data_IF_887791909752
#
_entry.id   IF_887791909752
#
_cell.length_a   1.000
_cell.length_b   1.000
_cell.length_c   1.000
_cell.angle_alpha   90.00
_cell.angle_beta   90.00
_cell.angle_gamma   90.00
#
_symmetry.space_group_name_H-M   'P 1'
#
loop_
_entity.id
_entity.type
_entity.pdbx_description
1 polymer ?
#
# COMPACT_ATOMS: atom_id res chain seq x y z
N UNK A 1 -4.08 -13.85 -12.50
CA UNK A 1 -2.61 -14.82 -12.96
C UNK A 1 -2.17 -15.98 -11.82
N UNK A 2 -2.42 -15.54 -10.00
CA UNK A 2 -2.28 -16.43 -9.56
C UNK A 2 -0.39 -15.87 -8.70
N UNK A 3 -0.59 -14.50 -9.28
CA UNK A 3 0.93 -14.07 -8.36
C UNK A 3 0.08 -12.76 -7.46
N UNK A 4 1.52 -12.82 -6.64
CA UNK A 4 1.10 -11.99 -5.55
C UNK A 4 1.44 -10.09 -5.78
N UNK A 5 0.21 -9.60 -5.85
CA UNK A 5 0.72 -8.23 -6.14
C UNK A 5 0.35 -7.25 -4.34
N UNK A 6 1.81 -6.35 -5.17
CA UNK A 6 1.82 -5.41 -3.58
C UNK A 6 2.29 -4.43 -4.64
N UNK A 7 0.54 -3.50 -3.74
CA UNK A 7 0.80 -2.11 -3.95
C UNK A 7 1.67 -1.10 -3.22
N UNK A 8 1.91 -0.27 -3.81
CA UNK A 8 2.61 0.69 -3.26
C UNK A 8 2.21 2.40 -3.54
N UNK A 9 1.38 2.41 -2.20
CA UNK A 9 0.25 3.59 -2.55
C UNK A 9 1.17 5.16 -1.50
N UNK A 10 0.47 6.12 -2.28
CA UNK A 10 0.82 7.72 -2.25
C UNK A 10 2.78 7.28 -2.32
N UNK A 11 3.23 6.83 -3.24
CA UNK A 11 4.41 6.52 -3.24
C UNK A 11 5.13 7.52 -3.30
N UNK A 12 6.08 8.01 -2.43
CA UNK A 12 7.17 9.35 -2.17
C UNK A 12 8.49 8.86 -2.20
N UNK A 13 9.42 9.18 -3.04
CA UNK A 13 10.74 9.61 -3.23
C UNK A 13 11.45 8.96 -2.01
N UNK A 14 11.75 9.28 -0.75
CA UNK A 14 11.90 9.08 0.30
C UNK A 14 11.59 7.55 0.65
N UNK A 15 10.43 6.54 0.47
CA UNK A 15 10.04 5.70 0.96
C UNK A 15 11.01 4.59 -0.68
N UNK A 16 11.06 5.41 -1.78
CA UNK A 16 11.43 4.51 -3.09
C UNK A 16 13.44 3.78 -2.49
N UNK A 17 13.57 4.31 -1.71
CA UNK A 17 14.86 3.90 -1.50
C UNK A 17 15.02 2.47 -0.64
N UNK A 18 13.54 2.39 0.10
CA UNK A 18 13.44 1.31 0.68
C UNK A 18 13.07 0.18 -0.05
N UNK A 19 11.95 0.34 -0.84
CA UNK A 19 11.64 -0.90 -1.39
C UNK A 19 11.56 -0.87 -3.23
N UNK A 20 12.85 -0.28 -3.73
CA UNK A 20 13.10 -0.50 -5.55
C UNK A 20 14.29 -1.78 -5.30
N UNK A 21 14.38 -2.16 -4.59
CA UNK A 21 15.60 -3.42 -4.82
C UNK A 21 14.87 -4.80 -4.69
N UNK A 22 13.68 -4.37 -3.69
CA UNK A 22 12.98 -5.51 -3.87
C UNK A 22 11.77 -5.76 -5.02
N UNK A 23 11.81 -4.61 -6.07
CA UNK A 23 11.36 -4.49 -6.84
C UNK A 23 12.32 -5.15 -7.96
N UNK A 24 13.63 -4.71 -7.87
CA UNK A 24 14.28 -5.17 -9.29
C UNK A 24 14.62 -6.78 -8.57
N UNK A 25 14.62 -7.16 -7.35
CA UNK A 25 15.17 -8.58 -7.29
C UNK A 25 14.14 -9.69 -6.83
N UNK A 26 12.74 -8.90 -7.04
CA UNK A 26 11.40 -9.88 -7.37
C UNK A 26 11.66 -11.13 -7.83
N UNK A 27 11.15 -12.08 -7.93
CA UNK A 27 10.42 -12.93 -8.68
C UNK A 27 9.54 -13.08 -9.73
N UNK A 28 9.19 -13.88 -10.88
CA UNK A 28 8.13 -13.29 -11.80
C UNK A 28 6.97 -13.78 -10.85
N UNK A 29 6.59 -13.94 -9.89
CA UNK A 29 5.45 -15.04 -9.24
C UNK A 29 4.90 -13.81 -8.52
N UNK A 30 5.50 -12.14 -8.70
CA UNK A 30 5.19 -11.04 -7.77
C UNK A 30 5.31 -10.09 -8.98
N UNK A 31 3.83 -9.31 -8.38
CA UNK A 31 3.44 -8.39 -8.90
C UNK A 31 3.33 -7.22 -7.99
N UNK A 32 4.18 -5.73 -9.11
CA UNK A 32 4.10 -4.49 -7.95
C UNK A 32 3.35 -3.72 -9.05
N UNK A 33 2.48 -2.60 -8.33
CA UNK A 33 1.45 -1.68 -8.38
C UNK A 33 2.47 -0.75 -8.20
N UNK A 34 2.39 0.58 -8.49
CA UNK A 34 2.95 1.76 -7.93
C UNK A 34 2.09 2.98 -8.21
N UNK A 35 1.40 3.75 -7.14
CA UNK A 35 0.69 5.05 -6.92
C UNK A 35 1.78 5.97 -6.27
N UNK A 36 2.06 6.99 -7.36
CA UNK A 36 2.87 8.40 -6.92
C UNK A 36 2.22 9.01 -6.23
N UNK A 37 2.67 9.76 -5.24
CA UNK A 37 1.74 10.54 -4.69
C UNK A 37 1.50 11.96 -5.34
N UNK A 38 2.90 12.25 -6.20
CA UNK A 38 2.15 13.18 -7.20
C UNK A 38 2.39 12.78 -8.75
N UNK A 39 1.64 13.45 -9.58
CA UNK A 39 1.78 12.81 -10.54
C UNK A 39 2.66 13.92 -11.47
N UNK A 40 3.86 13.61 -11.77
CA UNK A 40 4.83 13.96 -12.18
C UNK A 40 6.06 13.63 -13.49
N UNK A 41 5.98 13.78 -14.77
CA UNK A 41 6.31 13.09 -15.78
C UNK A 41 7.65 12.82 -15.45
N UNK A 42 8.62 13.61 -14.73
CA UNK A 42 10.03 13.91 -14.70
C UNK A 42 10.38 12.74 -13.37
N UNK A 43 9.13 12.65 -12.37
CA UNK A 43 9.46 11.89 -11.42
C UNK A 43 9.48 10.39 -11.93
N UNK A 44 8.38 10.20 -12.58
CA UNK A 44 7.44 9.16 -13.11
C UNK A 44 9.01 8.33 -13.99
N UNK A 45 9.59 9.49 -15.33
CA UNK A 45 10.65 9.05 -15.88
C UNK A 45 11.89 8.44 -14.93
N UNK A 46 12.03 9.25 -13.94
CA UNK A 46 13.26 8.71 -13.09
C UNK A 46 12.88 7.47 -12.29
N UNK A 47 11.64 6.89 -11.87
CA UNK A 47 10.95 6.09 -11.21
C UNK A 47 11.47 4.99 -12.34
N UNK A 48 11.37 4.91 -13.52
CA UNK A 48 10.96 3.98 -14.52
C UNK A 48 12.06 3.49 -14.73
N UNK A 49 13.06 4.44 -14.88
CA UNK A 49 15.16 4.24 -15.51
C UNK A 49 15.39 3.30 -14.05
N UNK A 50 14.92 3.37 -12.66
CA UNK A 50 15.67 3.13 -11.70
C UNK A 50 14.92 1.34 -11.34
N UNK A 51 13.93 1.07 -12.37
CA UNK A 51 13.41 -0.44 -12.08
C UNK A 51 13.63 -1.30 -13.37
N UNK A 52 14.41 -2.12 -12.92
CA UNK A 52 15.29 -3.01 -13.56
C UNK A 52 14.37 -4.39 -14.52
N UNK A 53 13.33 -4.03 -14.17
CA UNK A 53 11.67 -4.96 -14.77
C UNK A 53 11.07 -4.30 -15.96
N UNK A 54 10.20 -5.13 -15.93
CA UNK A 54 9.21 -5.02 -17.26
C UNK A 54 8.07 -3.54 -16.41
N UNK A 55 8.17 -2.82 -17.10
CA UNK A 55 7.42 -1.71 -16.25
C UNK A 55 6.27 -0.89 -17.57
N UNK A 56 4.93 -0.06 -17.25
CA UNK A 56 4.06 -0.17 -18.01
C UNK A 56 3.21 0.73 -17.42
N UNK A 57 3.28 2.28 -17.69
CA UNK A 57 1.81 3.12 -17.24
C UNK A 57 0.94 2.70 -17.77
N UNK A 58 -0.07 3.34 -16.92
CA UNK A 58 -1.72 3.08 -16.36
C UNK A 58 -2.06 3.80 -17.94
N UNK A 59 -1.60 5.07 -18.28
CA UNK A 59 -1.85 5.63 -19.84
C UNK A 59 -1.28 4.91 -21.03
N UNK A 60 -0.32 3.95 -20.82
CA UNK A 60 0.31 3.28 -21.79
C UNK A 60 -0.57 1.71 -22.18
N UNK A 61 -1.48 1.81 -21.23
CA UNK A 61 -2.29 0.06 -20.64
C UNK A 61 -2.96 -0.28 -21.87
N UNK A 62 -3.58 0.83 -22.70
CA UNK A 62 -4.65 0.45 -24.03
C UNK A 62 -3.66 -0.76 -24.98
N UNK A 63 -4.66 -1.61 -25.36
CA UNK A 63 -4.60 -3.06 -26.27
C UNK A 63 -3.10 -3.42 -25.81
N UNK A 64 -2.19 -3.44 -24.55
CA UNK A 64 -1.53 -4.45 -24.19
C UNK A 64 -1.88 -5.32 -22.69
N UNK A 65 -1.20 -6.45 -23.51
CA UNK A 65 -1.40 -7.50 -21.96
C UNK A 65 -0.76 -7.50 -20.96
N UNK A 66 -1.44 -6.84 -19.91
CA UNK A 66 -0.78 -6.64 -18.82
C UNK A 66 -0.10 -8.10 -17.87
N UNK A 67 -0.50 -9.18 -18.32
CA UNK A 67 0.67 -9.99 -18.14
C UNK A 67 2.47 -10.12 -18.38
N UNK A 68 2.56 -9.76 -19.20
CA UNK A 68 3.62 -9.46 -19.90
C UNK A 68 4.50 -8.20 -18.73
N UNK A 69 3.73 -7.86 -18.01
CA UNK A 69 4.46 -6.72 -17.27
C UNK A 69 4.88 -7.02 -16.20
N UNK A 70 5.80 -6.65 -15.58
CA UNK A 70 5.82 -7.07 -14.20
C UNK A 70 5.66 -5.65 -12.66
N UNK A 71 5.86 -4.69 -13.29
CA UNK A 71 5.76 -3.13 -12.49
C UNK A 71 4.62 -2.61 -13.58
N UNK A 72 2.91 -1.95 -12.44
CA UNK A 72 2.77 -1.29 -13.13
C UNK A 72 2.46 0.32 -12.64
N UNK A 73 2.56 1.54 -13.10
CA UNK A 73 2.63 2.52 -12.61
C UNK A 73 1.29 3.44 -12.89
N UNK A 74 0.87 3.62 -12.04
CA UNK A 74 -0.57 4.66 -11.92
C UNK A 74 -0.45 6.18 -11.84
N UNK A 75 -0.16 6.93 -13.36
CA UNK A 75 0.44 7.97 -13.63
C UNK A 75 -1.10 8.46 -13.68
N UNK A 76 -2.02 8.33 -13.14
CA UNK A 76 -3.62 9.59 -13.05
C UNK A 76 -3.60 9.39 -11.43
N UNK A 77 -4.78 10.32 -11.13
CA UNK A 77 -4.73 10.35 -10.24
C UNK A 77 -6.57 9.90 -9.52
N UNK A 78 -6.70 9.32 -8.85
CA UNK A 78 -8.95 8.83 -8.12
C UNK A 78 -8.69 7.55 -8.06
N UNK A 79 -7.49 6.24 -8.49
CA UNK A 79 -7.18 5.07 -8.47
C UNK A 79 -7.62 4.20 -7.56
N UNK A 80 -6.08 5.14 -6.96
CA UNK A 80 -5.62 4.36 -5.62
C UNK A 80 -6.40 3.37 -5.03
N UNK A 81 -7.84 3.73 -4.07
CA UNK A 81 -8.48 2.96 -3.34
C UNK A 81 -9.10 2.06 -4.40
N UNK A 82 -9.55 2.22 -5.11
CA UNK A 82 -9.78 0.74 -6.18
C UNK A 82 -8.70 0.12 -6.63
N UNK A 83 -7.51 0.79 -6.48
CA UNK A 83 -6.40 -0.50 -6.98
C UNK A 83 -5.83 -1.25 -5.95
N UNK A 84 -6.31 -1.09 -4.61
CA UNK A 84 -6.19 -1.76 -3.03
C UNK A 84 -7.23 -3.11 -3.24
N UNK A 85 -8.19 -3.26 -4.09
CA UNK A 85 -8.38 -4.34 -4.28
C UNK A 85 -7.89 -5.32 -4.67
N UNK A 86 -6.71 -5.06 -5.71
CA UNK A 86 -6.38 -6.01 -6.28
C UNK A 86 -4.70 -6.35 -5.17
N UNK A 87 -4.45 -5.90 -4.15
CA UNK A 87 -3.43 -5.89 -3.64
C UNK A 87 -3.53 -7.24 -2.28
N UNK A 88 -2.48 -7.81 -2.51
CA UNK A 88 -2.26 -8.75 -1.17
C UNK A 88 -1.08 -8.36 0.02
N UNK A 89 -0.48 -7.35 -0.76
CA UNK A 89 0.58 -6.32 0.40
C UNK A 89 0.11 -5.06 -0.10
N UNK A 90 -0.20 -3.88 0.90
CA UNK A 90 0.27 -2.63 0.39
C UNK A 90 1.23 -1.57 1.56
N UNK A 91 1.89 -1.31 0.95
CA UNK A 91 3.14 -0.30 1.57
C UNK A 91 2.58 1.25 1.26
N UNK A 92 2.20 1.67 2.53
CA UNK A 92 1.85 3.07 2.45
C UNK A 92 2.88 4.08 2.51
N UNK A 93 2.96 5.24 1.63
CA UNK A 93 3.77 5.94 1.49
C UNK A 93 4.00 6.75 2.53
N UNK A 94 4.61 7.97 2.76
CA UNK A 94 4.93 9.21 3.87
C UNK A 94 5.73 8.88 4.91
N UNK A 95 5.76 7.29 5.31
CA UNK A 95 6.77 7.45 6.60
C UNK A 95 7.66 7.21 7.00
N UNK A 96 8.11 7.82 5.76
CA UNK A 96 10.05 8.12 6.16
C UNK A 96 10.03 9.54 5.86
N UNK A 97 9.61 10.55 5.51
CA UNK A 97 9.58 11.81 5.80
C UNK A 97 8.59 12.79 5.83
N UNK A 98 7.79 12.45 5.05
CA UNK A 98 6.73 13.77 4.92
C UNK A 98 5.09 13.41 5.72
N UNK A 99 5.27 12.02 6.37
CA UNK A 99 4.21 11.96 7.24
C UNK A 99 3.44 10.91 6.73
N UNK A 100 2.39 10.05 7.36
CA UNK A 100 1.97 8.75 6.60
C UNK A 100 0.87 9.10 6.08
N UNK A 101 0.54 8.34 4.83
CA UNK A 101 -0.63 8.87 4.02
C UNK A 101 -1.90 7.81 4.65
N UNK A 102 -2.98 7.90 4.37
CA UNK A 102 -4.45 6.79 4.92
C UNK A 102 -3.93 5.83 4.94
N UNK A 103 -3.79 5.08 5.70
CA UNK A 103 -3.85 3.78 5.78
C UNK A 103 -5.15 2.75 6.52
N UNK A 104 -6.50 3.67 6.58
CA UNK A 104 -7.68 2.65 6.56
C UNK A 104 -8.06 2.52 4.91
N UNK A 105 -7.85 3.16 4.05
CA UNK A 105 -7.78 2.82 2.81
C UNK A 105 -7.62 1.12 2.46
N UNK A 106 -5.90 0.95 2.36
CA UNK A 106 -6.11 -0.12 2.31
C UNK A 106 -6.27 -1.61 3.54
N UNK A 107 -6.63 -0.78 5.04
CA UNK A 107 -7.09 -2.01 5.89
C UNK A 107 -8.87 -1.86 5.64
N UNK A 108 -9.34 -1.44 5.05
CA UNK A 108 -10.61 -2.09 4.31
C UNK A 108 -10.91 -3.05 3.63
N UNK A 109 -9.85 -3.44 2.92
CA UNK A 109 -9.54 -4.72 1.93
C UNK A 109 -8.83 -5.88 2.51
N UNK A 110 -8.79 -5.65 4.09
CA UNK A 110 -8.38 -6.96 4.74
C UNK A 110 -6.96 -7.71 4.20
N UNK A 111 -5.74 -6.25 3.56
CA UNK A 111 -4.86 -6.68 3.80
C UNK A 111 -3.65 -6.00 4.46
N UNK A 112 -2.43 -6.72 4.96
CA UNK A 112 -1.12 -6.71 5.46
C UNK A 112 -0.88 -5.20 4.94
N UNK A 113 -0.39 -4.19 5.51
CA UNK A 113 0.14 -2.83 5.56
C UNK A 113 1.68 -2.40 6.01
N UNK A 114 2.44 -2.39 5.11
CA UNK A 114 3.79 -2.08 5.73
C UNK A 114 4.25 -0.29 5.51
N UNK A 115 4.93 0.48 6.40
CA UNK A 115 5.08 1.82 6.69
C UNK A 115 6.31 2.22 7.01
N UNK A 116 6.88 2.80 7.06
CA UNK A 116 8.05 3.72 7.75
C UNK A 116 7.68 3.98 8.99
N UNK A 117 8.39 4.64 9.77
CA UNK A 117 8.58 4.78 11.26
C UNK A 117 7.71 5.98 11.96
N UNK A 118 7.23 7.39 10.81
CA UNK A 118 6.46 8.30 11.16
C UNK A 118 4.76 8.36 10.89
N UNK A 119 4.77 7.32 11.74
CA UNK A 119 3.05 7.27 11.94
C UNK A 119 2.57 7.43 12.92
N UNK A 120 3.37 8.35 14.56
CA UNK A 120 2.46 8.51 15.65
C UNK A 120 1.80 9.45 15.74
N UNK A 121 1.45 10.56 14.51
CA UNK A 121 0.63 11.56 14.54
C UNK A 121 -0.96 11.34 14.08
N UNK A 122 -1.33 10.10 13.59
CA UNK A 122 -2.01 9.08 13.29
C UNK A 122 -2.69 7.88 14.30
N UNK A 123 -3.68 8.11 14.99
CA UNK A 123 -4.42 7.30 15.91
C UNK A 123 -4.90 6.12 15.30
N UNK A 124 -5.26 5.92 13.95
CA UNK A 124 -5.58 4.95 13.55
C UNK A 124 -4.66 3.95 13.07
N UNK A 125 -3.32 4.37 13.29
CA UNK A 125 -2.00 3.84 12.84
C UNK A 125 -1.54 3.70 13.98
N UNK A 126 -1.87 3.93 15.03
CA UNK A 126 -1.34 3.73 16.45
C UNK A 126 -2.08 2.61 16.69
N UNK A 127 -3.41 2.60 16.42
CA UNK A 127 -3.98 1.87 17.00
C UNK A 127 -3.93 -0.15 16.04
N UNK A 128 -3.74 0.22 14.81
CA UNK A 128 -3.35 -0.64 13.76
C UNK A 128 -1.76 -1.26 14.03
N UNK A 129 -1.02 -0.62 14.59
CA UNK A 129 0.63 -0.88 15.06
C UNK A 129 0.29 -1.85 16.21
N UNK A 130 -0.94 -1.61 17.76
CA UNK A 130 -0.59 -2.13 18.43
C UNK A 130 -1.47 -3.49 18.46
N UNK A 131 -2.37 -3.42 17.57
CA UNK A 131 -2.74 -4.76 16.58
C UNK A 131 -2.17 -5.43 16.44
N UNK A 132 -0.89 -5.50 15.54
CA UNK A 132 -0.39 -6.03 14.53
C UNK A 132 -0.74 -5.77 13.10
N UNK A 133 -1.48 -5.33 12.90
CA UNK A 133 -2.14 -5.12 11.66
C UNK A 133 -1.16 -4.14 10.90
N UNK A 134 -0.73 -2.90 11.10
CA UNK A 134 0.41 -2.05 10.36
C UNK A 134 1.72 -2.87 10.77
N UNK A 135 2.49 -2.87 9.89
CA UNK A 135 4.05 -3.27 10.40
C UNK A 135 4.75 -2.38 10.08
N UNK A 136 5.43 -1.83 10.90
CA UNK A 136 6.43 -0.84 10.90
C UNK A 136 7.75 -1.12 10.60
N UNK A 137 8.51 -0.43 9.39
CA UNK A 137 10.26 -0.68 9.23
C UNK A 137 11.34 0.80 9.17
N UNK A 138 11.86 0.17 10.00
CA UNK A 138 12.43 1.47 9.97
C UNK A 138 13.93 1.40 8.98
N UNK A 139 13.95 0.64 8.14
CA UNK A 139 14.86 0.40 7.38
C UNK A 139 14.66 -0.30 6.43
N UNK A 140 15.77 -0.39 5.28
CA UNK A 140 15.53 -1.29 4.15
C UNK A 140 15.33 -2.51 4.53
N UNK A 141 16.47 -2.82 5.46
CA UNK A 141 16.59 -4.22 5.82
C UNK A 141 15.88 -5.00 6.41
N UNK A 142 15.01 -4.08 7.37
CA UNK A 142 13.92 -4.56 7.79
C UNK A 142 12.38 -4.89 7.02
N UNK A 143 12.58 -4.47 5.81
CA UNK A 143 11.30 -3.67 5.30
C UNK A 143 11.36 -5.42 4.23
N UNK A 144 13.12 -5.65 4.09
CA UNK A 144 13.36 -7.06 3.03
C UNK A 144 12.62 -7.97 3.70
N UNK A 145 12.68 -8.27 5.13
CA UNK A 145 12.83 -9.36 5.74
C UNK A 145 11.23 -9.06 5.93
N UNK A 146 10.79 -7.99 6.38
CA UNK A 146 9.05 -8.04 6.64
C UNK A 146 8.38 -8.54 5.13
N UNK A 147 8.69 -8.02 4.08
CA UNK A 147 7.73 -8.36 2.86
C UNK A 147 8.42 -10.15 2.46
N UNK A 148 9.40 -10.33 2.47
CA UNK A 148 9.76 -11.88 2.77
C UNK A 148 8.87 -12.74 3.22
N UNK A 149 8.87 -12.25 4.62
CA UNK A 149 7.69 -13.26 5.34
C UNK A 149 6.19 -13.05 4.84
N UNK A 150 5.98 -11.96 4.60
CA UNK A 150 4.45 -12.02 3.92
C UNK A 150 4.31 -13.03 2.57
N UNK A 151 5.59 -12.36 1.95
CA UNK A 151 5.70 -13.35 0.38
C UNK A 151 5.26 -14.61 0.48
N UNK A 152 5.87 -15.31 1.29
CA UNK A 152 6.43 -16.72 1.86
C UNK A 152 4.74 -17.26 3.12
N UNK A 153 3.48 -16.58 3.38
CA UNK A 153 2.97 -17.21 3.95
C UNK A 153 1.40 -16.66 3.79
N UNK A 154 0.60 -16.87 3.08
CA UNK A 154 -0.74 -16.76 2.63
C UNK A 154 -0.98 -17.01 4.38
N UNK A 155 -1.12 -17.74 5.48
CA UNK A 155 -1.73 -17.54 6.54
C UNK A 155 -1.52 -16.40 7.12
N UNK A 156 -0.24 -15.67 7.16
CA UNK A 156 0.35 -14.59 7.59
C UNK A 156 -0.48 -13.69 7.29
N UNK A 157 -0.40 -13.33 6.03
CA UNK A 157 -1.02 -12.21 5.10
C UNK A 157 -2.58 -12.25 5.24
N UNK A 158 -3.70 -13.63 5.67
CA UNK A 158 -4.40 -13.64 6.10
C UNK A 158 -4.54 -13.04 7.13
N UNK A 159 -4.06 -13.76 8.34
CA UNK A 159 -4.24 -13.42 9.89
C UNK A 159 -3.78 -11.64 10.18
N UNK A 160 -3.01 -10.98 9.61
CA UNK A 160 -3.17 -9.71 9.59
C UNK A 160 -4.10 -8.75 8.80
N UNK A 161 -4.28 -9.33 7.89
CA UNK A 161 -5.39 -8.72 7.18
C UNK A 161 -6.82 -8.83 7.48
N UNK A 162 -6.97 -9.76 8.43
CA UNK A 162 -8.36 -9.83 9.22
C UNK A 162 -8.35 -8.78 10.39
N UNK A 163 -7.06 -8.79 11.07
CA UNK A 163 -7.17 -8.00 12.03
C UNK A 163 -7.46 -6.37 11.46
N UNK A 164 -6.63 -6.01 10.30
CA UNK A 164 -7.00 -4.46 9.57
C UNK A 164 -8.39 -4.20 9.12
N UNK A 165 -9.08 -5.16 9.09
CA UNK A 165 -10.50 -5.33 7.96
C UNK A 165 -11.59 -5.27 9.66
N UNK A 166 -11.64 -6.09 10.96
CA UNK A 166 -11.90 -5.90 12.01
C UNK A 166 -12.33 -4.77 12.59
N UNK A 167 -11.07 -4.30 12.45
CA UNK A 167 -10.56 -2.94 12.99
C UNK A 167 -11.59 -1.80 12.08
N UNK A 168 -11.43 -1.84 10.90
CA UNK A 168 -12.08 -0.58 10.32
C UNK A 168 -13.67 -0.76 10.52
N UNK A 169 -14.16 -2.13 10.54
CA UNK A 169 -15.98 -2.50 10.43
C UNK A 169 -16.18 -2.35 11.86
N UNK A 170 -15.53 -2.29 13.32
CA UNK A 170 -16.06 -2.05 14.36
C UNK A 170 -15.37 -0.19 14.50
N UNK A 171 -14.87 0.32 13.65
CA UNK A 171 -14.81 2.20 13.82
C UNK A 171 -15.81 2.69 13.04
N UNK A 172 -16.15 1.52 12.03
CA UNK A 172 -17.57 2.14 11.22
C UNK A 172 -18.58 2.92 12.00
N UNK A 173 -19.43 3.96 11.24
CA UNK A 173 -20.72 4.27 11.15
C UNK A 173 -20.91 5.43 12.22
N UNK A 174 -19.82 6.08 12.43
CA UNK A 174 -19.62 7.39 12.54
C UNK A 174 -20.74 8.17 12.58
N UNK A 175 -21.41 8.21 11.21
CA UNK A 175 -22.08 8.88 10.96
C UNK A 175 -23.30 8.77 11.16
N UNK A 176 -24.06 7.55 11.69
CA UNK A 176 -24.94 6.63 11.96
C UNK A 176 -25.03 7.27 13.87
N UNK A 177 -23.91 7.36 14.40
CA UNK A 177 -23.71 7.73 16.06
C UNK A 177 -24.33 9.37 15.92
N UNK A 178 -23.79 10.43 15.23
CA UNK A 178 -23.73 11.41 15.36
C UNK A 178 -25.03 11.70 14.96
N UNK A 179 -26.08 11.19 14.31
CA UNK A 179 -27.34 11.39 13.66
C UNK A 179 -28.18 11.10 14.46
N UNK A 180 -28.01 9.84 15.30
CA UNK A 180 -28.73 9.57 16.34
C UNK A 180 -29.02 10.37 17.79
N UNK A 181 -27.10 10.66 18.01
CA UNK A 181 -27.25 12.23 19.04
C UNK A 181 -27.59 13.47 18.27
N UNK A 182 -27.66 14.20 17.57
CA UNK A 182 -28.57 15.14 16.79
C UNK A 182 -30.41 14.76 17.05
N UNK A 183 -30.85 13.61 17.16
CA UNK A 183 -32.22 13.16 16.66
C UNK A 183 -32.53 13.47 18.54
N UNK A 184 -31.54 13.23 19.05
CA UNK A 184 -32.47 12.86 20.61
C UNK A 184 -31.83 13.82 21.40
N UNK A 185 -31.28 15.76 20.38
CA UNK A 185 -31.45 17.07 21.50
C UNK A 185 -33.20 17.71 20.73
N UNK A 186 -33.57 16.80 19.62
CA UNK A 186 -34.87 17.56 19.32
C UNK A 186 -35.89 16.77 20.14
#
# INVERSE_FOLDING_TARGET
DGKITIVYGSAWREGEAVYLDTINMSSKSVKHIIAPHNINTQQIERLKRNISKSVILYSEMDEKNLADYDVFIIDTIGLLTKIYSYADIAFVGGGFKTGLHNTLEPATFGIPIVTGPLFEKFQEAKDLVNLKGLLVVNSKTEYLTTIEQLLNSEDLRTAIGNINQTYVIEKAGATGKIMRYLKSQN
#
